data_IF_614925804735
#
_entry.id   IF_614925804735
#
_cell.length_a   1.000
_cell.length_b   1.000
_cell.length_c   1.000
_cell.angle_alpha   90.00
_cell.angle_beta   90.00
_cell.angle_gamma   90.00
#
_symmetry.space_group_name_H-M   'P 1'
#
loop_
_entity.id
_entity.type
_entity.pdbx_description
1 polymer ?
#
# COMPACT_ATOMS: atom_id res chain seq x y z
N UNK A 1 -0.84 -46.80 25.03
CA UNK A 1 -2.09 -45.96 25.85
C UNK A 1 -1.64 -44.45 26.26
N UNK A 2 -1.03 -42.89 25.35
CA UNK A 2 -2.38 -43.02 23.88
C UNK A 2 -1.48 -41.73 23.56
N UNK A 3 -1.92 -42.21 22.04
CA UNK A 3 -1.41 -40.95 21.23
C UNK A 3 -2.56 -40.31 20.67
N UNK A 4 -2.26 -38.79 21.47
CA UNK A 4 -2.98 -37.29 20.83
C UNK A 4 -2.03 -37.08 19.71
N UNK A 5 -2.89 -37.39 18.28
CA UNK A 5 -2.70 -36.58 17.24
C UNK A 5 -3.14 -34.93 17.63
N UNK A 6 -2.57 -34.16 17.86
CA UNK A 6 -2.88 -32.77 17.09
C UNK A 6 -2.85 -32.55 15.93
N UNK A 7 -3.93 -32.42 15.37
CA UNK A 7 -3.74 -31.81 13.55
C UNK A 7 -3.20 -30.93 13.24
N UNK A 8 -2.30 -31.28 12.43
CA UNK A 8 -2.05 -30.07 11.59
C UNK A 8 -3.49 -28.70 10.88
N UNK A 9 -3.47 -28.12 11.65
CA UNK A 9 -3.75 -26.86 11.29
C UNK A 9 -3.08 -25.87 10.24
N UNK A 10 -3.05 -25.45 9.14
CA UNK A 10 -3.26 -25.04 8.38
C UNK A 10 -2.13 -23.85 8.48
N UNK A 11 -1.00 -24.21 8.48
CA UNK A 11 -0.21 -23.03 8.44
C UNK A 11 0.09 -22.35 7.48
N UNK A 12 -0.62 -21.71 6.63
CA UNK A 12 -0.53 -21.00 5.12
C UNK A 12 1.21 -20.15 5.81
N UNK A 13 1.82 -20.03 5.02
CA UNK A 13 2.82 -20.21 5.58
C UNK A 13 2.99 -19.03 5.13
N UNK A 14 3.53 -17.70 5.96
CA UNK A 14 3.66 -16.82 5.71
C UNK A 14 4.69 -16.35 5.63
N UNK A 15 5.38 -17.05 3.97
CA UNK A 15 7.15 -16.68 3.24
C UNK A 15 6.98 -15.60 3.55
N UNK A 16 8.28 -15.02 4.56
CA UNK A 16 8.76 -14.13 4.31
C UNK A 16 9.34 -13.56 2.92
N UNK A 17 8.34 -12.15 2.60
CA UNK A 17 8.33 -11.73 1.10
C UNK A 17 9.95 -11.22 1.17
N UNK A 18 10.35 -11.76 0.49
CA UNK A 18 11.94 -11.74 0.25
C UNK A 18 12.66 -10.61 -1.00
N UNK A 19 13.07 -10.02 -0.46
CA UNK A 19 13.82 -8.23 -1.08
C UNK A 19 13.88 -8.52 -2.65
N UNK A 20 14.12 -9.69 -3.20
CA UNK A 20 13.65 -9.92 -5.05
C UNK A 20 12.25 -9.64 -5.07
N UNK A 21 11.39 -10.62 -4.09
CA UNK A 21 9.70 -10.13 -4.31
C UNK A 21 9.61 -8.75 -4.61
N UNK A 22 9.86 -7.62 -3.95
CA UNK A 22 10.13 -5.99 -3.91
C UNK A 22 10.65 -5.74 -5.06
N UNK A 23 11.53 -6.44 -5.59
CA UNK A 23 12.05 -5.84 -6.92
C UNK A 23 11.00 -6.10 -8.06
N UNK A 24 10.71 -7.15 -8.01
CA UNK A 24 9.66 -7.76 -9.24
C UNK A 24 8.41 -7.22 -9.02
N UNK A 25 7.70 -6.37 -7.86
CA UNK A 25 6.57 -5.82 -7.60
C UNK A 25 7.02 -4.36 -7.68
N UNK A 26 8.09 -3.91 -7.84
CA UNK A 26 8.46 -2.29 -8.50
C UNK A 26 9.04 -2.42 -9.70
N UNK A 27 9.00 -3.30 -10.90
CA UNK A 27 9.07 -3.89 -12.33
C UNK A 27 8.16 -3.45 -12.57
N UNK A 28 6.99 -4.49 -11.79
CA UNK A 28 5.76 -4.49 -12.23
C UNK A 28 4.47 -3.54 -12.54
N UNK A 29 4.85 -2.39 -11.53
CA UNK A 29 4.27 -1.34 -11.17
C UNK A 29 4.97 0.05 -12.50
N UNK A 30 6.18 -0.16 -12.86
CA UNK A 30 6.93 0.46 -14.05
C UNK A 30 6.09 -0.36 -15.12
N UNK A 31 6.56 -1.68 -15.30
CA UNK A 31 5.98 -2.34 -16.59
C UNK A 31 4.59 -2.13 -17.02
N UNK A 32 3.78 -1.30 -16.88
CA UNK A 32 2.45 -0.99 -16.97
C UNK A 32 1.16 -2.23 -16.68
N UNK A 33 1.63 -1.96 -15.77
CA UNK A 33 0.44 -2.57 -14.98
C UNK A 33 -1.20 -1.71 -15.04
N UNK A 34 -1.90 -2.30 -15.50
CA UNK A 34 -3.21 -2.47 -15.86
C UNK A 34 -4.38 -2.52 -14.89
N UNK A 35 -4.83 -1.80 -14.60
CA UNK A 35 -6.05 -2.23 -12.92
C UNK A 35 -7.31 -1.14 -13.80
N UNK A 36 -8.44 -2.07 -14.72
CA UNK A 36 -9.33 -1.69 -14.83
C UNK A 36 -10.72 -1.94 -13.95
N UNK A 37 -11.62 -0.98 -13.12
CA UNK A 37 -11.98 -1.13 -11.97
C UNK A 37 -13.77 -1.79 -12.62
N UNK A 38 -14.33 -1.27 -13.68
CA UNK A 38 -15.34 -1.68 -14.18
C UNK A 38 -15.43 -3.02 -15.49
N UNK A 39 -14.66 -3.83 -15.76
CA UNK A 39 -15.07 -4.77 -16.37
C UNK A 39 -15.44 -6.44 -15.52
N UNK A 40 -16.09 -6.78 -16.72
CA UNK A 40 -16.55 -8.58 -15.90
C UNK A 40 -15.58 -9.54 -16.01
N UNK A 41 -13.74 -8.97 -16.22
CA UNK A 41 -12.90 -9.54 -15.86
C UNK A 41 -11.48 -9.39 -14.91
N UNK A 42 -10.71 -9.42 -14.54
CA UNK A 42 -9.78 -9.59 -13.14
C UNK A 42 -9.48 -7.84 -13.37
N UNK A 43 -9.93 -7.38 -12.13
CA UNK A 43 -9.66 -6.07 -11.97
C UNK A 43 -8.07 -5.13 -12.08
N UNK A 44 -7.13 -6.24 -12.29
CA UNK A 44 -5.67 -6.06 -12.47
C UNK A 44 -4.89 -7.09 -13.50
N UNK A 45 -4.66 -6.66 -13.94
CA UNK A 45 -3.63 -6.82 -15.54
C UNK A 45 -2.11 -6.48 -15.70
N UNK A 46 -1.45 -7.45 -16.10
CA UNK A 46 -0.35 -6.97 -16.66
C UNK A 46 -0.16 -7.31 -18.21
N UNK A 47 0.55 -6.42 -18.95
CA UNK A 47 0.80 -6.46 -20.47
C UNK A 47 2.00 -7.44 -20.58
N UNK A 48 2.90 -7.52 -19.79
CA UNK A 48 4.67 -8.17 -19.92
C UNK A 48 4.15 -9.76 -19.47
N UNK A 49 3.91 -10.21 -20.24
CA UNK A 49 3.70 -12.00 -20.18
C UNK A 49 4.36 -12.49 -19.39
N UNK A 50 6.10 -12.54 -19.97
CA UNK A 50 7.01 -12.75 -19.18
C UNK A 50 7.23 -13.00 -17.01
N UNK A 51 6.96 -11.56 -17.17
CA UNK A 51 6.80 -10.62 -15.94
C UNK A 51 5.34 -11.52 -14.94
N UNK A 52 4.50 -11.50 -15.87
CA UNK A 52 2.97 -12.14 -15.24
C UNK A 52 3.18 -13.75 -14.79
N UNK A 53 4.29 -14.39 -15.47
CA UNK A 53 4.40 -15.48 -14.92
C UNK A 53 5.42 -15.71 -14.21
N UNK A 54 6.15 -14.94 -13.25
CA UNK A 54 6.17 -14.91 -11.98
C UNK A 54 5.13 -15.49 -11.12
N UNK A 55 6.13 -15.74 -10.04
CA UNK A 55 5.62 -16.55 -8.85
C UNK A 55 4.91 -15.14 -7.92
N UNK A 56 6.09 -13.92 -7.80
CA UNK A 56 5.44 -12.96 -6.68
C UNK A 56 4.46 -11.80 -7.46
N UNK A 57 4.39 -11.77 -8.98
CA UNK A 57 3.56 -11.17 -10.09
C UNK A 57 2.19 -11.67 -9.93
N UNK A 58 2.13 -12.89 -10.21
CA UNK A 58 0.88 -13.89 -9.15
C UNK A 58 0.38 -13.59 -7.91
N UNK A 59 1.22 -13.86 -7.14
CA UNK A 59 0.70 -13.47 -5.71
C UNK A 59 0.19 -12.16 -5.90
N UNK A 60 0.71 -11.21 -5.92
CA UNK A 60 0.70 -9.55 -5.80
C UNK A 60 -0.89 -9.43 -6.53
N UNK A 61 -1.18 -10.21 -7.72
CA UNK A 61 -2.63 -10.70 -8.71
C UNK A 61 -3.66 -10.43 -8.19
N UNK A 62 -3.57 -11.84 -7.05
CA UNK A 62 -4.24 -12.33 -6.41
C UNK A 62 -4.48 -11.52 -5.08
N UNK A 63 -3.82 -10.97 -4.64
CA UNK A 63 -4.11 -10.55 -3.48
C UNK A 63 -4.82 -9.00 -3.61
N UNK A 64 -4.49 -8.26 -4.71
CA UNK A 64 -5.04 -7.02 -5.69
C UNK A 64 -6.29 -7.42 -6.00
N UNK A 65 -6.57 -8.65 -6.27
CA UNK A 65 -7.85 -9.24 -6.52
C UNK A 65 -9.12 -9.33 -5.60
N UNK A 66 -8.57 -10.05 -4.78
CA UNK A 66 -9.20 -10.80 -3.70
C UNK A 66 -9.36 -9.89 -2.05
N UNK A 67 -8.02 -9.20 -1.90
CA UNK A 67 -8.34 -8.18 -0.73
C UNK A 67 -8.41 -6.66 -0.89
N UNK A 68 -7.71 -6.09 -1.73
CA UNK A 68 -7.84 -5.02 -2.10
C UNK A 68 -9.54 -4.20 -2.75
N UNK A 69 -10.05 -3.05 -1.63
CA UNK A 69 -10.70 -2.94 -2.30
C UNK A 69 -11.62 -2.18 -3.68
N UNK A 70 -12.34 -1.93 -3.78
CA UNK A 70 -12.08 -1.64 -5.61
C UNK A 70 -13.59 -0.33 -5.56
N UNK A 71 -13.97 -0.20 -4.58
CA UNK A 71 -15.18 1.23 -4.19
C UNK A 71 -14.68 2.04 -3.13
N UNK A 72 -15.14 3.35 -3.18
CA UNK A 72 -14.61 4.41 -2.20
C UNK A 72 -15.03 4.52 -0.69
N UNK A 73 -16.40 3.26 -0.95
CA UNK A 73 -16.74 3.28 0.23
C UNK A 73 -15.99 2.05 1.07
N UNK A 74 -15.80 1.31 0.91
CA UNK A 74 -15.16 0.34 0.91
C UNK A 74 -13.65 0.49 1.56
N UNK A 75 -13.61 1.59 0.69
CA UNK A 75 -11.93 2.11 1.05
C UNK A 75 -12.25 2.88 2.38
N UNK A 76 -13.19 4.07 2.34
CA UNK A 76 -13.79 4.64 3.29
C UNK A 76 -13.42 3.43 4.40
N UNK A 77 -14.73 2.74 4.65
CA UNK A 77 -14.17 1.73 5.84
C UNK A 77 -13.35 0.83 6.40
N UNK A 78 -12.25 0.63 5.36
CA UNK A 78 -10.97 0.00 5.36
C UNK A 78 -10.13 1.06 6.42
N UNK A 79 -10.13 2.33 6.24
CA UNK A 79 -9.57 3.65 6.30
C UNK A 79 -10.28 3.63 8.01
N UNK A 80 -10.98 3.74 8.37
CA UNK A 80 -11.85 3.85 9.77
C UNK A 80 -11.47 2.55 10.78
N UNK A 81 -11.49 1.32 10.05
CA UNK A 81 -11.06 0.31 10.75
C UNK A 81 -9.74 0.79 11.43
N UNK A 82 -8.72 1.42 10.42
CA UNK A 82 -7.45 0.99 11.19
C UNK A 82 -7.55 2.10 11.60
N UNK A 83 -8.18 3.19 11.85
CA UNK A 83 -7.96 4.60 12.73
C UNK A 83 -8.33 4.27 13.87
N UNK A 84 -9.14 3.23 13.67
CA UNK A 84 -9.23 3.03 15.65
C UNK A 84 -8.61 1.97 16.00
N UNK A 85 -7.51 1.43 15.41
CA UNK A 85 -6.61 0.52 15.85
C UNK A 85 -5.38 0.96 15.89
N UNK A 86 -5.08 1.23 17.26
CA UNK A 86 -3.51 1.70 17.99
C UNK A 86 -2.16 0.75 18.34
N UNK A 87 -2.94 -0.56 18.09
CA UNK A 87 -1.83 -1.13 17.60
C UNK A 87 -0.78 -1.47 15.96
N UNK A 88 -0.15 -1.58 15.67
CA UNK A 88 0.77 -1.93 14.25
C UNK A 88 -0.41 -3.39 14.30
N UNK A 89 -0.44 -2.66 12.40
CA UNK A 89 -1.03 -3.53 11.66
C UNK A 89 -0.33 -5.05 11.64
N UNK A 90 -1.22 -6.08 11.56
CA UNK A 90 -0.52 -7.77 10.92
C UNK A 90 -0.13 -7.25 9.50
N UNK A 91 0.91 -7.71 9.14
CA UNK A 91 1.82 -7.82 7.79
C UNK A 91 0.90 -7.99 6.24
N UNK A 92 -0.46 -8.84 6.98
CA UNK A 92 -1.30 -8.50 5.56
C UNK A 92 -2.27 -7.83 5.38
N UNK A 93 -2.64 -7.13 7.00
CA UNK A 93 -3.72 -5.55 6.65
C UNK A 93 -2.72 -4.78 6.17
N UNK A 94 -1.26 -4.82 6.78
CA UNK A 94 -0.33 -3.30 6.06
C UNK A 94 -0.59 -3.41 4.37
N UNK A 95 -0.35 -4.81 3.85
CA UNK A 95 0.17 -4.91 3.05
C UNK A 95 -1.15 -4.65 1.96
N UNK A 96 -2.11 -4.88 2.53
CA UNK A 96 -3.76 -4.34 1.99
C UNK A 96 -3.85 -3.01 1.64
N UNK A 97 -3.37 -2.75 3.35
CA UNK A 97 -3.47 -0.64 2.80
C UNK A 97 -2.32 -0.43 2.10
N UNK A 98 -1.66 -0.99 1.89
CA UNK A 98 -0.38 -0.43 0.99
C UNK A 98 -0.83 -0.62 -0.85
N UNK A 99 -1.52 -2.15 -0.59
CA UNK A 99 -2.36 -1.87 -2.45
C UNK A 99 -3.30 -1.43 -2.64
N UNK A 100 -4.09 -0.87 -1.62
CA UNK A 100 -4.74 0.12 -1.54
C UNK A 100 -4.71 1.39 -2.11
N UNK A 101 -3.87 1.69 -1.26
CA UNK A 101 -2.84 2.63 -1.88
C UNK A 101 -2.30 2.86 -3.39
N UNK A 102 -1.52 1.78 -3.73
CA UNK A 102 -1.62 2.00 -5.20
C UNK A 102 -3.02 2.06 -6.19
N UNK A 103 -4.13 1.43 -5.32
CA UNK A 103 -5.36 1.13 -6.59
C UNK A 103 -5.90 2.52 -6.39
N UNK A 104 -5.58 3.19 -5.39
CA UNK A 104 -6.25 4.80 -5.60
C UNK A 104 -5.29 5.70 -6.44
N UNK A 105 -3.95 5.75 -6.39
CA UNK A 105 -3.31 6.21 -7.27
C UNK A 105 -3.22 5.89 -8.56
N UNK A 106 -3.42 4.41 -9.18
CA UNK A 106 -4.01 4.13 -10.78
C UNK A 106 -5.51 5.23 -10.90
N UNK A 107 -6.57 4.84 -10.33
CA UNK A 107 -7.67 5.65 -10.25
C UNK A 107 -7.58 7.45 -10.44
N UNK A 108 -6.66 7.71 -10.33
CA UNK A 108 -6.36 9.17 -9.86
C UNK A 108 -5.82 9.51 -11.33
N UNK A 109 -4.87 8.21 -11.68
CA UNK A 109 -4.32 8.13 -13.01
C UNK A 109 -5.23 8.28 -13.81
N UNK A 110 -6.26 7.03 -14.27
CA UNK A 110 -7.23 6.95 -14.95
C UNK A 110 -8.95 7.58 -15.10
N UNK A 111 -8.96 8.44 -13.91
CA UNK A 111 -10.43 9.10 -13.92
C UNK A 111 -10.29 10.88 -14.33
N UNK A 112 -10.81 11.38 -14.49
CA UNK A 112 -11.16 12.67 -15.29
C UNK A 112 -12.45 13.74 -14.80
N UNK A 113 -12.31 15.01 -14.08
CA UNK A 113 -13.07 15.88 -13.91
C UNK A 113 -13.26 15.16 -12.38
N UNK A 114 -14.10 16.16 -11.64
CA UNK A 114 -14.89 16.27 -10.11
C UNK A 114 -14.40 14.60 -9.49
N UNK A 115 -14.66 13.82 -9.72
CA UNK A 115 -14.43 12.92 -9.21
C UNK A 115 -12.82 12.01 -8.59
N UNK A 116 -12.47 12.89 -9.67
CA UNK A 116 -10.50 12.56 -9.02
C UNK A 116 -10.36 12.97 -7.69
N UNK A 117 -11.15 14.17 -7.40
CA UNK A 117 -10.92 14.55 -6.15
C UNK A 117 -11.31 13.76 -4.85
N UNK A 118 -12.34 12.74 -5.28
CA UNK A 118 -12.49 11.79 -3.81
C UNK A 118 -11.34 10.92 -3.89
N UNK A 119 -10.84 10.82 -4.98
CA UNK A 119 -9.71 9.43 -5.24
C UNK A 119 -8.41 10.24 -4.83
N UNK A 120 -8.12 11.18 -4.75
CA UNK A 120 -7.13 12.26 -4.32
C UNK A 120 -6.51 12.24 -2.93
N UNK A 121 -8.18 12.38 -1.98
CA UNK A 121 -8.08 12.81 -0.89
C UNK A 121 -8.18 11.52 -0.51
N UNK A 122 -9.01 10.35 -0.69
CA UNK A 122 -8.39 8.65 -0.01
C UNK A 122 -7.02 8.26 0.00
N UNK A 123 -6.72 8.61 -1.44
CA UNK A 123 -5.33 8.43 -1.51
C UNK A 123 -4.55 8.96 -0.59
N UNK A 124 -4.81 10.27 -0.34
CA UNK A 124 -3.93 11.05 1.14
C UNK A 124 -4.24 10.55 2.56
N UNK A 125 -4.96 9.94 2.45
CA UNK A 125 -5.81 9.57 4.11
C UNK A 125 -4.64 8.19 4.28
N UNK A 126 -4.91 7.34 2.70
CA UNK A 126 -4.30 6.08 3.22
C UNK A 126 -2.74 6.29 3.46
N UNK A 127 -2.20 7.37 2.72
CA UNK A 127 -0.74 7.35 2.96
C UNK A 127 -0.53 8.12 4.14
N UNK A 128 -1.59 8.30 4.82
CA UNK A 128 -0.92 9.23 6.32
C UNK A 128 -1.07 8.10 7.22
N UNK A 129 -2.05 6.81 6.99
CA UNK A 129 -2.53 6.04 7.68
C UNK A 129 -1.25 5.00 7.61
N UNK A 130 -0.79 4.93 6.03
CA UNK A 130 0.52 4.09 6.50
C UNK A 130 1.61 4.87 7.05
N UNK A 131 1.98 5.93 6.82
CA UNK A 131 3.07 6.51 7.77
C UNK A 131 2.39 6.46 9.66
N UNK A 132 1.19 6.63 9.94
CA UNK A 132 0.65 6.57 11.17
C UNK A 132 1.19 4.88 11.47
N UNK A 133 0.66 4.15 10.90
CA UNK A 133 1.14 2.59 11.08
C UNK A 133 2.23 2.12 11.36
N UNK A 134 3.30 2.71 10.93
CA UNK A 134 4.68 2.31 10.55
C UNK A 134 5.80 3.37 11.77
N UNK A 135 4.66 4.08 12.26
CA UNK A 135 4.98 4.46 13.91
C UNK A 135 3.82 4.34 14.87
N UNK A 136 3.43 3.34 14.91
CA UNK A 136 2.71 2.73 15.98
C UNK A 136 3.77 1.61 16.47
N UNK A 137 4.34 1.77 17.57
CA UNK A 137 5.80 1.03 18.67
C UNK A 137 7.00 1.53 18.18
N UNK A 138 6.94 2.78 17.21
CA UNK A 138 8.87 3.00 16.93
C UNK A 138 8.64 4.65 17.18
N UNK A 139 7.19 5.22 17.13
CA UNK A 139 7.56 7.12 17.43
C UNK A 139 7.06 7.15 18.71
N UNK A 140 7.77 8.25 19.31
CA UNK A 140 6.97 9.14 20.22
C UNK A 140 5.51 8.98 20.86
N UNK A 141 5.12 9.18 21.90
CA UNK A 141 3.71 8.75 22.20
C UNK A 141 2.89 10.48 21.69
N UNK A 142 3.84 11.19 21.35
CA UNK A 142 3.15 12.23 21.02
C UNK A 142 3.33 13.16 19.39
N UNK A 143 4.24 11.65 18.41
CA UNK A 143 4.69 12.40 17.37
C UNK A 143 3.33 11.34 16.19
N UNK A 144 2.69 10.83 16.78
CA UNK A 144 1.79 9.96 15.77
C UNK A 144 1.03 10.89 14.81
N UNK A 145 0.44 12.09 15.54
CA UNK A 145 -0.41 13.11 14.62
C UNK A 145 0.12 14.02 14.08
N UNK A 146 1.99 13.60 13.77
CA UNK A 146 2.43 15.04 13.59
C UNK A 146 3.50 14.71 12.11
N UNK A 147 3.58 13.24 11.99
CA UNK A 147 4.30 13.30 10.76
C UNK A 147 3.98 12.91 9.05
N UNK A 148 2.73 13.06 9.02
CA UNK A 148 2.25 12.89 7.70
C UNK A 148 2.46 14.56 7.21
N UNK A 149 2.18 15.42 8.18
CA UNK A 149 2.10 16.84 7.94
C UNK A 149 3.38 17.98 8.21
N UNK A 150 4.66 17.16 8.20
CA UNK A 150 5.96 17.31 8.76
C UNK A 150 6.23 17.66 7.46
N UNK A 151 6.86 19.03 7.05
CA UNK A 151 8.14 19.25 6.24
C UNK A 151 8.82 18.29 6.23
N UNK A 152 9.70 17.54 5.06
CA UNK A 152 11.14 16.85 4.72
C UNK A 152 12.14 16.77 5.62
N UNK A 153 12.08 18.62 6.05
CA UNK A 153 13.07 18.99 6.89
C UNK A 153 13.09 19.00 8.65
N UNK A 154 11.86 18.15 8.69
CA UNK A 154 11.51 18.46 10.53
C UNK A 154 11.33 16.83 10.89
N UNK A 155 11.21 16.03 9.35
CA UNK A 155 11.07 14.04 9.37
C UNK A 155 12.24 13.61 10.79
N UNK A 156 12.00 12.94 11.34
CA UNK A 156 12.54 11.55 12.58
C UNK A 156 13.83 11.63 11.83
N UNK A 157 14.86 12.04 12.12
CA UNK A 157 16.38 11.32 11.55
C UNK A 157 15.87 9.48 10.76
N UNK A 158 15.36 8.85 11.17
CA UNK A 158 14.98 7.36 10.75
C UNK A 158 14.78 7.41 9.33
N UNK A 159 13.56 8.30 9.31
CA UNK A 159 12.96 8.57 7.69
C UNK A 159 14.08 9.14 6.91
N UNK A 160 14.81 10.32 7.79
CA UNK A 160 15.85 10.79 6.74
C UNK A 160 17.08 9.51 6.12
N UNK A 161 16.67 8.46 6.64
CA UNK A 161 17.45 7.47 5.93
C UNK A 161 16.79 6.89 4.55
N UNK A 162 15.33 7.05 4.63
CA UNK A 162 14.88 7.00 2.97
C UNK A 162 14.64 7.94 2.12
N UNK A 163 15.38 8.91 2.27
CA UNK A 163 15.83 10.22 1.05
C UNK A 163 16.98 9.68 0.96
N UNK A 164 17.35 8.49 1.03
CA UNK A 164 18.95 8.10 0.29
C UNK A 164 18.70 7.08 -0.83
N UNK A 165 17.51 6.88 -0.62
CA UNK A 165 16.52 5.99 -1.41
C UNK A 165 15.56 6.32 -2.63
N UNK A 166 15.06 7.48 -1.99
CA UNK A 166 14.14 8.57 -3.04
C UNK A 166 14.48 9.94 -3.08
N UNK A 167 15.19 10.17 -4.05
CA UNK A 167 15.51 11.80 -3.86
C UNK A 167 14.87 12.21 -4.69
N UNK A 168 13.97 13.36 -4.12
CA UNK A 168 12.74 13.94 -4.15
C UNK A 168 13.18 15.15 -5.35
N UNK A 169 13.14 14.90 -6.72
CA UNK A 169 13.49 16.10 -7.42
C UNK A 169 11.95 16.92 -7.87
N UNK A 170 11.53 17.20 -6.67
CA UNK A 170 10.01 18.58 -6.75
C UNK A 170 11.24 19.46 -6.34
N UNK A 171 11.37 20.33 -7.55
CA UNK A 171 12.19 22.21 -7.39
C UNK A 171 10.42 22.37 -6.73
N UNK A 172 10.48 23.05 -6.18
CA UNK A 172 9.05 23.83 -5.37
C UNK A 172 9.99 25.21 -6.09
N UNK A 173 9.41 25.70 -7.71
CA UNK A 173 9.47 27.14 -7.85
C UNK A 173 8.69 27.67 -7.17
N UNK A 174 9.71 28.72 -6.28
CA UNK A 174 8.71 29.50 -5.88
C UNK A 174 8.20 30.78 -6.63
N UNK A 175 6.93 30.76 -6.70
CA UNK A 175 5.96 31.69 -7.90
C UNK A 175 6.48 33.07 -6.11
N UNK A 176 7.10 34.28 -6.75
CA UNK A 176 7.67 35.57 -5.95
C UNK A 176 6.47 35.93 -6.73
N UNK A 177 5.45 36.62 -5.49
CA UNK A 177 5.02 37.89 -5.65
C UNK A 177 5.07 38.63 -4.64
#
# INVERSE_FOLDING_TARGET
>A
DEHLYSRDGAGASVRHRRPEDAAVLLEMLWAGLEIEANRTGPAVQLRDEELASLRPARRFLQVFENEVPKTPAEIEQQLHYYSLTDTPLPIVEFDRLLFTSVYCAYQIRSIQGLDKNLWISLFSQLVDEIFRDLCKGVCPANSTLLLASWPWKEKPPHLALLKQFYPSNLARTKRDT
#
